data_IF_026160574699
#
_entry.id   IF_026160574699
#
_cell.length_a   1.000
_cell.length_b   1.000
_cell.length_c   1.000
_cell.angle_alpha   90.00
_cell.angle_beta   90.00
_cell.angle_gamma   90.00
#
_symmetry.space_group_name_H-M   'P 1'
#
loop_
_entity.id
_entity.type
_entity.pdbx_description
1 polymer ?
#
# COMPACT_ATOMS: atom_id res chain seq x y z
N UNK A 1 -0.41 2.35 -25.62
CA UNK A 1 -1.18 3.18 -24.43
C UNK A 1 0.06 2.28 -22.97
N UNK A 2 0.17 3.13 -22.01
CA UNK A 2 1.06 2.15 -21.25
C UNK A 2 0.74 2.66 -19.63
N UNK A 3 0.90 1.92 -18.85
CA UNK A 3 0.40 1.62 -17.28
C UNK A 3 1.10 1.03 -16.31
N UNK A 4 1.80 1.94 -15.53
CA UNK A 4 2.59 1.00 -13.94
C UNK A 4 3.73 0.16 -15.00
N UNK A 5 3.42 -0.57 -15.65
CA UNK A 5 4.57 -1.50 -16.48
C UNK A 5 5.54 -1.04 -17.02
N UNK A 6 5.76 0.39 -17.93
CA UNK A 6 6.53 0.78 -18.10
C UNK A 6 8.10 1.39 -18.30
N UNK A 7 8.77 1.25 -18.97
CA UNK A 7 9.89 2.15 -17.87
C UNK A 7 10.16 3.76 -18.38
N UNK A 8 8.93 4.25 -18.10
CA UNK A 8 9.02 5.80 -18.30
C UNK A 8 7.55 6.07 -16.95
N UNK A 9 8.68 7.29 -16.24
CA UNK A 9 7.67 7.36 -14.85
C UNK A 9 6.47 8.44 -15.35
N UNK A 10 4.74 7.59 -15.05
CA UNK A 10 3.87 8.44 -15.93
C UNK A 10 3.90 9.85 -14.61
N UNK A 11 4.62 9.90 -13.08
CA UNK A 11 3.83 11.09 -12.31
C UNK A 11 4.53 12.56 -13.06
N UNK A 12 5.70 12.31 -13.46
CA UNK A 12 6.62 13.48 -13.87
C UNK A 12 5.74 13.92 -15.47
N UNK A 13 5.60 12.65 -16.50
CA UNK A 13 4.89 12.93 -17.47
C UNK A 13 3.78 13.89 -17.27
N UNK A 14 2.48 13.10 -16.22
CA UNK A 14 1.51 13.71 -16.18
C UNK A 14 1.56 15.28 -15.55
N UNK A 15 2.56 15.43 -14.75
CA UNK A 15 2.82 16.84 -14.43
C UNK A 15 2.92 18.18 -15.43
N UNK A 16 4.25 17.43 -16.64
CA UNK A 16 4.08 17.92 -17.69
C UNK A 16 3.18 18.04 -18.76
N UNK A 17 2.58 17.24 -18.56
CA UNK A 17 1.14 17.70 -19.53
C UNK A 17 -0.12 18.34 -18.50
N UNK A 18 0.49 18.82 -17.70
CA UNK A 18 -0.88 20.00 -16.93
C UNK A 18 -1.61 19.11 -15.98
N UNK A 19 -1.59 18.01 -15.96
CA UNK A 19 -2.95 16.95 -15.37
C UNK A 19 -2.77 17.23 -14.10
N UNK A 20 -1.89 17.43 -13.14
CA UNK A 20 -1.66 18.26 -11.70
C UNK A 20 0.09 18.74 -11.31
N UNK A 21 0.27 18.71 -10.51
CA UNK A 21 1.60 19.08 -9.93
C UNK A 21 2.25 17.61 -9.11
N UNK A 22 3.84 17.25 -9.07
CA UNK A 22 3.96 16.51 -8.28
C UNK A 22 4.05 16.86 -6.44
N UNK A 23 3.05 16.25 -5.63
CA UNK A 23 3.33 16.71 -4.11
C UNK A 23 4.31 16.68 -3.72
N UNK A 24 4.69 16.57 -2.33
CA UNK A 24 5.47 16.18 -1.07
C UNK A 24 5.64 15.38 -1.19
N UNK A 25 4.31 14.43 -1.27
CA UNK A 25 4.57 12.96 -1.11
C UNK A 25 4.49 12.25 -2.28
N UNK A 26 5.62 12.93 -3.13
CA UNK A 26 5.72 12.37 -4.52
C UNK A 26 5.04 11.85 -5.76
N UNK A 27 3.37 12.18 -5.16
CA UNK A 27 2.08 11.39 -6.06
C UNK A 27 1.79 13.12 -6.48
N UNK A 28 0.74 12.47 -7.91
CA UNK A 28 0.60 13.49 -8.72
C UNK A 28 -1.13 14.13 -7.89
N UNK A 29 -1.27 15.39 -7.72
CA UNK A 29 -2.18 15.97 -7.09
C UNK A 29 -2.56 17.31 -8.24
N UNK A 30 -4.21 16.89 -8.44
CA UNK A 30 -4.81 17.62 -9.54
C UNK A 30 -6.06 18.20 -8.42
N UNK A 31 -6.01 19.65 -9.05
CA UNK A 31 -6.83 20.75 -8.74
C UNK A 31 -8.42 20.09 -8.43
N UNK A 32 -9.00 19.18 -9.22
CA UNK A 32 -10.36 19.34 -9.72
C UNK A 32 -10.29 17.55 -9.24
N UNK A 33 -10.06 16.71 -8.90
CA UNK A 33 -9.98 15.00 -8.54
C UNK A 33 -8.86 14.39 -7.30
N UNK A 34 -8.32 15.81 -6.64
CA UNK A 34 -7.03 15.80 -5.89
C UNK A 34 -6.30 14.70 -6.07
N UNK A 35 -5.80 13.67 -4.81
CA UNK A 35 -4.80 12.85 -5.32
C UNK A 35 -5.17 11.14 -5.81
N UNK A 36 -6.25 11.02 -5.87
CA UNK A 36 -6.62 9.77 -6.39
C UNK A 36 -7.26 9.37 -7.56
N UNK A 37 -5.97 9.35 -8.29
CA UNK A 37 -5.84 9.09 -9.78
C UNK A 37 -4.98 7.85 -10.07
N UNK A 38 -5.40 7.10 -11.24
CA UNK A 38 -5.25 6.10 -12.30
C UNK A 38 -4.27 7.08 -13.22
N UNK A 39 -3.07 6.77 -13.99
CA UNK A 39 -2.37 7.53 -14.44
C UNK A 39 -1.89 6.50 -16.23
N UNK A 40 -2.17 6.69 -17.04
CA UNK A 40 -1.36 5.85 -18.21
C UNK A 40 -0.96 7.42 -19.43
N UNK A 41 -0.23 6.78 -19.87
CA UNK A 41 0.07 7.55 -21.43
C UNK A 41 0.14 6.96 -22.58
N UNK A 42 0.07 7.36 -24.05
CA UNK A 42 0.34 6.98 -25.22
C UNK A 42 1.63 7.92 -25.42
N UNK A 43 2.57 6.68 -25.84
CA UNK A 43 3.43 7.29 -27.04
C UNK A 43 3.30 7.49 -27.93
N UNK A 44 3.02 8.59 -28.92
CA UNK A 44 2.90 8.84 -30.67
C UNK A 44 3.64 9.56 -31.26
N UNK A 45 4.39 9.66 -32.04
CA UNK A 45 5.08 10.36 -33.24
C UNK A 45 4.44 11.68 -33.74
N UNK A 46 2.96 11.57 -33.54
CA UNK A 46 2.53 12.61 -33.88
C UNK A 46 2.53 14.05 -33.06
N UNK A 47 2.84 14.73 -33.87
CA UNK A 47 3.24 16.59 -33.42
C UNK A 47 1.75 17.25 -33.01
N UNK A 48 1.86 17.25 -31.77
CA UNK A 48 0.89 17.90 -31.09
C UNK A 48 1.21 18.91 -29.84
N UNK A 49 0.66 20.41 -29.89
CA UNK A 49 0.83 21.00 -28.99
C UNK A 49 0.98 21.03 -27.51
N UNK A 50 1.99 21.47 -26.89
CA UNK A 50 2.11 20.99 -25.46
C UNK A 50 1.30 21.84 -24.75
N UNK A 51 0.98 20.78 -23.72
CA UNK A 51 0.04 21.68 -22.61
C UNK A 51 1.23 22.37 -21.74
N UNK A 52 0.91 23.29 -20.68
CA UNK A 52 1.67 23.84 -19.54
C UNK A 52 1.56 22.96 -18.36
N UNK A 53 2.77 22.65 -17.63
CA UNK A 53 2.85 22.48 -16.70
C UNK A 53 1.96 23.01 -15.66
N UNK A 54 1.51 22.24 -14.37
CA UNK A 54 0.63 23.05 -13.21
C UNK A 54 1.94 23.64 -12.46
N UNK A 55 1.43 24.60 -11.94
CA UNK A 55 2.22 25.26 -10.56
C UNK A 55 1.89 24.04 -9.51
N UNK A 56 3.02 24.38 -8.62
CA UNK A 56 3.33 23.42 -6.74
C UNK A 56 2.11 24.00 -6.21
N UNK A 57 1.35 23.82 -5.22
CA UNK A 57 -0.07 24.01 -4.58
C UNK A 57 0.18 23.53 -3.34
N UNK A 58 1.38 22.51 -2.50
CA UNK A 58 1.62 22.36 -1.43
C UNK A 58 1.88 23.50 -0.66
N UNK A 59 2.85 24.48 -1.11
CA UNK A 59 3.25 25.36 -0.01
C UNK A 59 4.10 24.64 0.95
N UNK A 60 3.34 25.90 2.17
CA UNK A 60 4.60 25.14 3.63
C UNK A 60 3.21 23.76 4.13
N UNK A 61 2.81 23.62 3.84
CA UNK A 61 1.88 22.23 3.95
C UNK A 61 2.76 20.78 4.17
N UNK A 62 3.24 20.40 5.03
CA UNK A 62 4.19 19.37 5.66
C UNK A 62 3.06 17.81 5.94
N UNK A 63 1.65 17.72 6.12
CA UNK A 63 0.62 16.88 6.62
C UNK A 63 1.24 15.19 6.02
N UNK A 64 1.10 15.16 4.54
CA UNK A 64 1.60 13.95 4.25
C UNK A 64 2.76 13.52 4.82
N UNK A 65 3.99 14.13 5.22
CA UNK A 65 4.94 13.89 5.57
C UNK A 65 5.10 13.82 7.02
N UNK A 66 3.95 14.71 7.97
CA UNK A 66 4.07 14.39 9.54
C UNK A 66 3.26 13.31 9.64
N UNK A 67 2.20 12.64 8.60
CA UNK A 67 1.43 11.33 9.04
C UNK A 67 2.09 10.30 9.01
N UNK A 68 3.21 10.11 8.24
CA UNK A 68 3.47 8.81 7.31
C UNK A 68 3.95 8.23 8.73
N UNK A 69 3.58 6.71 8.66
CA UNK A 69 3.83 6.28 10.39
C UNK A 69 5.48 5.84 10.50
N UNK A 70 6.13 5.67 9.42
CA UNK A 70 7.71 5.03 9.02
C UNK A 70 8.53 6.66 8.70
N UNK A 71 8.21 7.37 8.85
CA UNK A 71 8.62 8.92 8.40
C UNK A 71 9.47 8.46 6.90
N UNK A 72 8.95 7.78 5.87
CA UNK A 72 9.00 7.49 4.65
C UNK A 72 9.65 8.75 3.47
N UNK A 73 9.67 10.18 4.07
CA UNK A 73 9.66 11.67 3.58
C UNK A 73 10.98 11.90 4.22
N UNK A 74 12.14 11.80 3.65
CA UNK A 74 13.10 12.54 4.45
C UNK A 74 13.11 13.99 4.34
N UNK A 75 12.38 14.16 3.37
CA UNK A 75 12.21 15.53 2.94
C UNK A 75 11.34 15.72 1.82
N UNK A 76 10.63 16.88 1.55
CA UNK A 76 10.05 17.58 0.41
C UNK A 76 10.19 16.71 -0.71
N UNK A 77 9.19 16.01 -1.14
CA UNK A 77 9.18 15.37 -2.70
C UNK A 77 10.56 14.13 -2.86
N UNK A 78 10.84 14.21 -1.28
CA UNK A 78 11.74 12.77 -1.82
C UNK A 78 11.12 11.02 -0.90
N UNK A 79 11.02 10.13 -1.46
CA UNK A 79 10.70 8.69 -1.14
C UNK A 79 11.28 7.92 -0.74
N UNK A 80 11.57 7.42 0.50
CA UNK A 80 12.65 6.35 0.82
C UNK A 80 11.94 5.22 0.69
N UNK A 81 11.58 4.42 -0.23
CA UNK A 81 10.53 3.29 -0.67
C UNK A 81 11.19 2.20 0.56
N UNK A 82 12.40 1.67 0.91
CA UNK A 82 12.06 0.91 1.53
C UNK A 82 11.43 1.01 3.34
N UNK A 83 11.32 2.12 3.01
CA UNK A 83 10.21 2.81 4.61
C UNK A 83 8.89 2.64 4.46
N UNK A 84 8.84 2.95 3.06
CA UNK A 84 7.46 2.92 2.45
C UNK A 84 6.53 1.54 3.06
N UNK A 85 5.02 2.20 3.38
CA UNK A 85 4.56 0.90 4.04
C UNK A 85 3.85 0.18 2.60
N UNK A 86 3.14 1.07 1.80
CA UNK A 86 2.95 0.62 0.21
C UNK A 86 4.09 -0.02 -0.27
N UNK A 87 5.22 0.37 -0.26
CA UNK A 87 6.15 -0.75 -0.98
C UNK A 87 6.40 -2.08 -0.16
N UNK A 88 6.40 -1.63 0.87
CA UNK A 88 6.73 -3.02 1.84
C UNK A 88 5.99 -3.96 1.66
N UNK A 89 4.30 -3.65 1.45
CA UNK A 89 3.89 -4.49 1.68
C UNK A 89 2.89 -5.07 0.31
N UNK A 90 3.41 -4.12 -0.90
CA UNK A 90 3.28 -4.68 -2.22
C UNK A 90 4.28 -5.19 -2.85
N UNK A 91 5.48 -4.72 -3.04
CA UNK A 91 6.87 -4.72 -3.78
C UNK A 91 7.80 -5.68 -2.91
N UNK A 92 8.14 -5.18 -1.84
CA UNK A 92 9.34 -5.55 -1.07
C UNK A 92 9.36 -7.57 -1.50
N UNK A 93 10.09 -8.31 -1.64
CA UNK A 93 9.95 -9.76 -1.67
C UNK A 93 10.16 -10.35 -0.34
N UNK A 94 10.95 -9.78 0.59
CA UNK A 94 11.31 -10.54 1.02
C UNK A 94 10.55 -9.94 2.44
N UNK A 95 11.01 -10.22 4.09
CA UNK A 95 10.55 -10.03 5.66
C UNK A 95 10.13 -8.50 5.82
N UNK A 96 9.66 -7.82 6.11
CA UNK A 96 9.30 -6.99 6.19
C UNK A 96 10.10 -6.82 7.44
N UNK A 97 11.32 -5.32 7.50
CA UNK A 97 11.97 -5.27 8.84
C UNK A 97 10.66 -4.98 10.08
N UNK A 98 11.89 -5.47 11.07
CA UNK A 98 10.92 -5.87 12.96
C UNK A 98 10.28 -4.49 12.85
N UNK A 99 11.47 -3.36 13.06
CA UNK A 99 10.75 -2.35 13.09
C UNK A 99 9.82 -1.42 12.81
N UNK A 100 9.68 -2.03 11.05
CA UNK A 100 8.28 -1.57 10.52
C UNK A 100 7.47 -2.42 11.00
N UNK A 101 7.36 -3.88 11.29
CA UNK A 101 5.91 -4.57 11.69
C UNK A 101 4.63 -3.80 12.60
N UNK A 102 5.12 -3.21 13.30
CA UNK A 102 4.36 -2.92 14.54
C UNK A 102 3.79 -1.84 13.74
N UNK A 103 4.26 -1.01 12.69
CA UNK A 103 3.74 0.39 12.20
C UNK A 103 2.74 -0.05 11.37
N UNK A 104 2.82 -1.42 10.53
CA UNK A 104 2.00 -1.83 9.42
C UNK A 104 0.41 -1.36 9.95
N UNK A 105 0.40 -1.55 11.34
CA UNK A 105 -1.22 -1.55 11.66
C UNK A 105 -2.02 -2.32 11.38
N UNK A 106 -3.34 -2.08 10.32
CA UNK A 106 -4.30 -2.85 9.80
C UNK A 106 -3.77 -2.90 7.85
N UNK A 107 -2.96 -1.98 7.72
CA UNK A 107 -2.68 -2.07 6.00
C UNK A 107 -2.38 -3.33 5.42
N UNK A 108 -2.57 -3.82 5.35
CA UNK A 108 -3.09 -5.31 4.80
C UNK A 108 -2.25 -5.05 2.82
N UNK A 109 -2.48 -4.27 2.09
CA UNK A 109 -2.28 -4.29 0.82
C UNK A 109 -2.14 -2.68 0.46
N UNK A 110 -1.01 -2.01 0.58
CA UNK A 110 -0.90 -0.43 0.11
C UNK A 110 -1.21 0.12 1.54
N UNK A 111 -0.62 1.55 1.97
CA UNK A 111 -0.69 2.77 2.54
C UNK A 111 -1.21 3.86 2.56
N UNK A 112 -2.75 4.11 2.38
CA UNK A 112 -3.34 5.61 1.84
C UNK A 112 -3.15 6.80 3.17
N UNK A 113 -1.78 6.61 3.76
CA UNK A 113 -2.03 8.20 5.27
C UNK A 113 -1.30 9.20 4.52
N UNK A 114 -0.90 9.30 3.58
CA UNK A 114 -0.21 10.56 2.66
C UNK A 114 -1.08 11.34 1.68
N UNK A 115 -1.96 10.12 1.35
CA UNK A 115 -3.57 10.44 0.72
C UNK A 115 -4.33 11.50 1.26
N UNK A 116 -4.63 10.25 2.35
CA UNK A 116 -6.22 10.83 2.96
C UNK A 116 -5.68 12.23 3.64
N UNK A 117 -4.77 12.42 4.58
CA UNK A 117 -4.38 13.48 5.01
C UNK A 117 -4.37 14.97 4.33
N UNK A 118 -4.49 14.54 2.86
CA UNK A 118 -3.82 15.78 1.58
C UNK A 118 -4.32 16.72 1.53
N UNK A 119 -4.77 18.19 2.09
CA UNK A 119 -6.01 18.78 1.80
C UNK A 119 -6.74 19.28 0.34
N UNK A 120 -5.90 18.40 -0.64
CA UNK A 120 -6.81 18.74 -1.70
C UNK A 120 -7.36 16.93 -1.82
N UNK A 121 -7.52 16.05 -1.11
CA UNK A 121 -8.42 15.34 -1.16
C UNK A 121 -9.55 15.53 -0.96
N UNK A 122 -10.13 16.70 -0.57
CA UNK A 122 -11.51 17.69 -0.29
C UNK A 122 -12.29 17.41 -1.86
N UNK A 123 -11.10 17.42 -3.06
CA UNK A 123 -11.53 17.56 -4.37
C UNK A 123 -11.74 15.83 -5.13
N UNK A 124 -11.26 14.91 -4.17
CA UNK A 124 -11.55 13.82 -4.82
C UNK A 124 -12.95 13.20 -4.77
N UNK A 125 -13.21 12.30 -5.52
CA UNK A 125 -14.54 11.74 -5.63
C UNK A 125 -14.68 10.44 -5.93
N UNK A 126 -15.58 9.68 -5.62
CA UNK A 126 -15.78 7.88 -5.50
C UNK A 126 -16.30 8.21 -6.68
N UNK A 127 -15.05 6.63 -7.54
CA UNK A 127 -15.29 6.40 -8.99
C UNK A 127 -16.86 5.90 -8.89
N UNK A 128 -17.56 5.62 -9.67
CA UNK A 128 -18.55 5.29 -10.57
C UNK A 128 -18.15 3.81 -11.11
N UNK A 129 -16.94 3.48 -11.54
CA UNK A 129 -16.62 2.38 -12.27
C UNK A 129 -16.86 1.34 -11.76
N UNK A 130 -17.73 0.28 -11.66
CA UNK A 130 -17.88 -1.14 -11.37
C UNK A 130 -16.59 -2.06 -10.64
N UNK A 131 -15.82 -1.75 -12.23
CA UNK A 131 -14.41 -2.21 -11.69
C UNK A 131 -13.52 -1.47 -10.59
N UNK A 132 -13.64 -0.93 -10.27
CA UNK A 132 -13.02 -0.11 -9.05
C UNK A 132 -14.07 -0.37 -7.73
N UNK A 133 -15.20 -1.19 -8.20
CA UNK A 133 -16.08 -1.69 -6.77
C UNK A 133 -14.93 -2.48 -5.34
N UNK A 134 -14.30 -2.31 -4.22
CA UNK A 134 -13.80 -2.70 -2.64
C UNK A 134 -14.17 -4.29 -3.24
N UNK A 135 -13.24 -4.71 -3.61
CA UNK A 135 -13.28 -6.17 -2.98
C UNK A 135 -13.79 -6.56 -1.63
N UNK A 136 -14.64 -7.06 -1.01
CA UNK A 136 -15.39 -7.29 0.40
C UNK A 136 -14.15 -8.32 1.19
N UNK A 137 -13.40 -7.97 2.32
CA UNK A 137 -12.63 -8.23 2.76
C UNK A 137 -13.46 -9.52 3.21
N UNK A 138 -12.48 -11.02 3.29
CA UNK A 138 -12.73 -12.12 4.07
C UNK A 138 -11.78 -11.78 5.51
N UNK A 139 -12.43 -12.67 6.11
CA UNK A 139 -11.71 -12.55 7.43
C UNK A 139 -10.45 -13.05 7.51
N UNK A 140 -9.30 -12.37 8.05
CA UNK A 140 -8.16 -12.47 8.12
C UNK A 140 -8.01 -13.72 8.71
N UNK A 141 -7.93 -14.69 9.38
CA UNK A 141 -8.00 -15.94 10.14
C UNK A 141 -8.14 -16.50 8.95
N UNK A 142 -9.09 -16.55 8.40
CA UNK A 142 -10.17 -17.43 7.51
C UNK A 142 -8.74 -17.64 6.05
N UNK A 143 -8.49 -16.34 5.42
CA UNK A 143 -7.37 -16.01 4.34
C UNK A 143 -5.97 -16.62 4.54
N UNK A 144 -5.50 -16.75 6.04
CA UNK A 144 -4.22 -17.38 6.55
C UNK A 144 -4.15 -18.69 5.88
N UNK A 145 -5.32 -19.23 6.21
CA UNK A 145 -5.34 -20.59 6.00
C UNK A 145 -5.46 -20.82 4.25
N UNK A 146 -5.69 -20.03 3.67
CA UNK A 146 -5.89 -19.94 2.18
C UNK A 146 -4.84 -20.66 1.71
N UNK A 147 -4.61 -22.05 0.14
CA UNK A 147 -4.01 -22.65 -0.49
C UNK A 147 -3.48 -21.63 -1.68
N UNK A 148 -2.32 -22.17 -2.56
CA UNK A 148 -2.05 -21.14 -3.88
C UNK A 148 -3.15 -21.44 -4.37
N UNK A 149 -3.86 -22.39 -4.59
CA UNK A 149 -4.78 -22.72 -5.85
C UNK A 149 -6.01 -21.79 -5.02
N UNK A 150 -6.49 -21.28 -4.01
CA UNK A 150 -7.94 -20.46 -3.41
C UNK A 150 -7.06 -18.93 -3.94
N UNK A 151 -5.70 -18.73 -3.25
CA UNK A 151 -4.99 -17.55 -3.52
C UNK A 151 -5.32 -16.83 -4.84
N UNK A 152 -4.96 -17.90 -5.77
CA UNK A 152 -5.27 -17.80 -7.73
C UNK A 152 -6.60 -17.74 -7.85
N UNK A 153 -7.23 -18.37 -7.41
CA UNK A 153 -8.61 -18.11 -7.46
C UNK A 153 -9.67 -16.71 -7.48
N UNK A 154 -9.25 -16.49 -6.12
CA UNK A 154 -10.05 -15.30 -5.72
C UNK A 154 -8.91 -14.08 -5.73
N UNK A 155 -8.11 -14.14 -6.53
CA UNK A 155 -7.45 -12.45 -6.82
C UNK A 155 -6.67 -12.31 -8.29
N UNK A 156 -6.82 -13.55 -9.03
CA UNK A 156 -6.83 -13.44 -10.45
C UNK A 156 -7.68 -12.43 -10.92
N UNK A 157 -6.89 -11.45 -11.80
CA UNK A 157 -7.26 -10.25 -12.36
C UNK A 157 -7.23 -8.93 -11.19
N UNK A 158 -6.77 -9.08 -10.47
CA UNK A 158 -6.37 -7.90 -9.34
C UNK A 158 -5.27 -7.80 -9.47
N UNK A 159 -4.44 -6.51 -8.60
CA UNK A 159 -3.20 -6.06 -8.14
C UNK A 159 -2.54 -7.13 -7.35
N UNK A 160 -3.43 -7.40 -6.28
CA UNK A 160 -2.72 -8.19 -4.94
C UNK A 160 -2.28 -9.66 -5.98
N UNK A 161 -3.02 -9.94 -7.06
CA UNK A 161 -2.44 -11.37 -7.68
C UNK A 161 -0.55 -11.00 -7.88
N UNK A 162 -0.03 -10.10 -7.77
CA UNK A 162 1.05 -9.69 -7.80
C UNK A 162 1.98 -9.93 -7.03
N UNK A 163 1.55 -9.81 -5.63
CA UNK A 163 2.06 -10.16 -4.23
C UNK A 163 2.65 -11.93 -4.10
N UNK A 164 1.58 -13.05 -4.74
CA UNK A 164 1.36 -14.53 -4.87
C UNK A 164 1.48 -14.65 -3.29
N UNK A 165 1.05 -16.20 -2.99
CA UNK A 165 0.71 -16.37 -1.80
C UNK A 165 1.71 -16.16 -0.54
N UNK A 166 2.56 -16.10 -0.68
CA UNK A 166 3.76 -16.14 0.30
C UNK A 166 3.54 -14.42 0.87
N UNK A 167 3.78 -13.62 -0.09
CA UNK A 167 3.93 -12.11 0.45
C UNK A 167 2.43 -11.45 0.97
N UNK A 168 1.70 -12.38 0.75
CA UNK A 168 -0.15 -11.96 0.72
C UNK A 168 -0.21 -12.40 2.19
N UNK A 169 -0.06 -13.82 2.78
CA UNK A 169 0.25 -14.42 4.14
C UNK A 169 1.29 -13.71 5.23
N UNK A 170 2.46 -13.58 4.83
CA UNK A 170 3.28 -12.20 5.08
C UNK A 170 2.24 -11.16 6.12
N UNK A 171 2.07 -10.80 4.86
CA UNK A 171 0.82 -9.30 5.14
C UNK A 171 0.12 -9.50 6.42
N UNK A 172 -0.46 -10.92 6.21
CA UNK A 172 -1.72 -11.28 7.17
C UNK A 172 -1.32 -11.61 8.55
N UNK A 173 -0.21 -11.94 8.52
CA UNK A 173 0.45 -12.57 9.10
C UNK A 173 1.30 -11.42 10.46
N UNK A 174 1.40 -10.09 9.71
CA UNK A 174 1.85 -9.06 10.12
C UNK A 174 0.79 -7.87 10.80
N UNK A 175 -0.35 -7.65 10.13
CA UNK A 175 -1.60 -7.39 10.64
C UNK A 175 -2.19 -7.75 11.50
N UNK A 176 -2.10 -9.34 11.79
CA UNK A 176 -3.14 -10.05 13.09
C UNK A 176 -2.18 -9.96 13.87
N UNK A 177 -0.45 -9.73 14.00
CA UNK A 177 0.09 -9.70 15.23
C UNK A 177 -0.28 -8.07 15.78
N UNK A 178 -0.65 -7.04 15.08
CA UNK A 178 -1.24 -5.62 15.31
C UNK A 178 -2.14 -5.23 15.82
N UNK A 179 -3.15 -6.03 14.84
CA UNK A 179 -4.80 -5.81 15.11
C UNK A 179 -5.56 -7.31 15.90
N UNK A 180 -5.20 -8.08 15.86
CA UNK A 180 -5.51 -9.58 15.82
C UNK A 180 -5.86 -9.93 17.65
N UNK A 181 -6.55 -10.65 17.91
CA UNK A 181 -7.30 -11.24 19.02
C UNK A 181 -6.82 -12.94 19.28
N UNK A 182 -6.56 -12.82 20.25
CA UNK A 182 -6.81 -14.30 21.09
C UNK A 182 -7.29 -15.59 20.58
N UNK A 183 -8.28 -15.45 19.65
CA UNK A 183 -8.55 -16.00 18.79
C UNK A 183 -8.08 -16.45 17.54
N UNK A 184 -7.33 -15.32 17.10
CA UNK A 184 -6.55 -15.65 16.12
C UNK A 184 -5.14 -16.37 16.25
N UNK A 185 -4.70 -16.44 17.42
CA UNK A 185 -3.27 -17.20 17.85
C UNK A 185 -3.49 -18.66 17.17
N UNK A 186 -4.24 -19.41 17.13
CA UNK A 186 -4.43 -20.87 16.15
C UNK A 186 -4.20 -20.75 14.63
N UNK A 187 -4.74 -19.84 14.13
CA UNK A 187 -4.36 -19.79 12.88
C UNK A 187 -2.97 -19.45 12.44
N UNK A 188 -2.58 -18.30 13.79
CA UNK A 188 -1.01 -18.16 13.59
C UNK A 188 -0.26 -19.05 13.93
N UNK A 189 -0.48 -20.05 14.68
CA UNK A 189 0.57 -21.24 15.23
C UNK A 189 0.20 -22.17 13.71
N UNK A 190 -0.63 -22.62 13.05
CA UNK A 190 -0.48 -23.31 12.10
C UNK A 190 -0.03 -22.65 11.25
N UNK A 191 0.29 -21.39 10.89
CA UNK A 191 0.95 -20.53 9.87
C UNK A 191 2.52 -20.33 10.31
N UNK A 192 2.65 -20.88 11.35
CA UNK A 192 4.05 -20.64 11.54
C UNK A 192 4.78 -21.93 11.48
N UNK A 193 4.03 -23.37 10.77
CA UNK A 193 4.41 -24.57 10.07
C UNK A 193 4.06 -24.71 8.37
N UNK A 194 3.77 -23.50 7.95
CA UNK A 194 4.01 -23.37 6.63
C UNK A 194 5.34 -23.85 5.97
N UNK A 195 5.54 -23.82 4.58
CA UNK A 195 6.38 -24.70 4.04
C UNK A 195 7.64 -23.28 3.74
N UNK A 196 6.56 -22.05 3.40
CA UNK A 196 7.82 -20.93 3.25
C UNK A 196 8.05 -20.41 4.17
N UNK A 197 9.67 -19.98 4.62
CA UNK A 197 9.88 -19.34 5.43
C UNK A 197 9.73 -18.19 5.84
N UNK A 198 9.48 -17.54 4.78
CA UNK A 198 8.51 -16.23 5.00
C UNK A 198 7.20 -15.86 5.83
N UNK A 199 6.67 -16.75 5.80
CA UNK A 199 5.50 -17.20 6.01
C UNK A 199 5.33 -17.45 7.82
N UNK A 200 6.59 -18.36 7.77
CA UNK A 200 6.62 -19.25 9.44
C UNK A 200 7.23 -17.93 10.12
N UNK A 201 8.06 -17.13 9.46
CA UNK A 201 9.02 -15.98 10.32
C UNK A 201 7.92 -14.92 10.58
N UNK A 202 6.97 -14.61 9.97
CA UNK A 202 5.75 -13.55 10.14
C UNK A 202 4.96 -14.08 10.89
N UNK A 203 4.38 -15.45 10.79
CA UNK A 203 3.07 -16.13 11.89
C UNK A 203 3.72 -16.05 13.36
N UNK A 204 4.96 -16.54 13.50
CA UNK A 204 5.86 -16.51 14.79
C UNK A 204 5.98 -14.69 15.49
N UNK A 205 6.15 -14.03 14.47
CA UNK A 205 6.21 -12.76 15.04
C UNK A 205 4.88 -12.56 15.35
N UNK A 206 3.85 -12.35 14.32
CA UNK A 206 2.57 -12.42 15.02
C UNK A 206 1.97 -13.44 16.34
N UNK A 207 2.24 -13.99 16.24
CA UNK A 207 1.96 -15.07 17.72
C UNK A 207 2.45 -13.98 18.87
N UNK A 208 3.61 -14.32 18.46
CA UNK A 208 4.33 -13.28 20.45
C UNK A 208 3.72 -11.45 20.26
N UNK A 209 3.13 -11.09 19.21
CA UNK A 209 2.98 -10.07 19.27
C UNK A 209 1.73 -9.71 20.32
N UNK A 210 0.98 -10.68 19.66
CA UNK A 210 -0.42 -10.64 20.46
C UNK A 210 -0.66 -11.09 21.87
N UNK A 211 0.31 -11.94 21.57
CA UNK A 211 0.45 -12.20 23.15
C UNK A 211 1.37 -11.52 23.82
N UNK A 212 2.13 -10.35 23.60
CA UNK A 212 2.38 -9.56 24.55
C UNK A 212 1.62 -8.26 24.22
N UNK A 213 0.98 -8.13 24.01
CA UNK A 213 -0.38 -7.08 23.93
C UNK A 213 -1.67 -7.03 25.08
N UNK A 214 -2.08 -8.37 24.89
CA UNK A 214 -2.71 -9.11 25.87
C UNK A 214 -1.91 -9.41 27.22
N UNK A 215 -0.66 -9.77 27.54
CA UNK A 215 0.10 -9.95 28.44
C UNK A 215 0.40 -8.73 29.13
N UNK A 216 0.38 -7.27 28.74
CA UNK A 216 0.42 -6.13 29.05
C UNK A 216 -1.03 -5.40 29.21
N UNK A 217 -2.32 -5.84 29.19
CA UNK A 217 -3.35 -5.90 29.52
C UNK A 217 -3.91 -6.08 30.73
N UNK A 218 -3.19 -6.87 31.40
CA UNK A 218 -3.56 -7.81 32.51
C UNK A 218 -2.81 -7.47 33.30
N UNK A 219 -1.69 -6.82 33.69
CA UNK A 219 -0.46 -5.52 34.66
C UNK A 219 -1.35 -4.33 34.73
#
# INVERSE_FOLDING_TARGET
>A
MCVDSSPLMEKPIAAMAGLGWQGKNTLLINTQHGPWLMLGFILTDLVIPHDKPSSDHCGTCTRCMDVCPTQAFPQPYVLDSRRCLAYLTIEHPGPIPEEFRPLLGDHLFGCDECLDVCPWNRHAQQSRELRLTPIPRADLSEMLGWDEIRFRREFRGTPIFRLKRARWLRNICTVLGNIGTQDDLPSLEKASQDQDPLVQEHARWGKNRIIQRLGSEIN
#
